data_IF_015287140293
#
_entry.id   IF_015287140293
#
_cell.length_a   1.000
_cell.length_b   1.000
_cell.length_c   1.000
_cell.angle_alpha   90.00
_cell.angle_beta   90.00
_cell.angle_gamma   90.00
#
_symmetry.space_group_name_H-M   'P 1'
#
loop_
_entity.id
_entity.type
_entity.pdbx_description
1 polymer ?
#
# COMPACT_ATOMS: atom_id res chain seq x y z
N UNK A 1 -21.86 7.54 -9.66
CA UNK A 1 -21.07 8.16 -9.76
C UNK A 1 -21.13 9.27 -8.06
N UNK A 2 -19.81 10.21 -8.30
CA UNK A 2 -19.55 10.66 -7.20
C UNK A 2 -20.25 11.75 -7.12
N UNK A 3 -20.85 12.67 -6.07
CA UNK A 3 -21.35 14.09 -6.55
C UNK A 3 -20.70 14.99 -5.83
N UNK A 4 -20.82 15.96 -6.00
CA UNK A 4 -20.17 17.22 -5.86
C UNK A 4 -20.09 17.38 -3.94
N UNK A 5 -18.78 17.16 -3.60
CA UNK A 5 -18.50 17.32 -2.05
C UNK A 5 -18.72 16.15 -1.64
N UNK A 6 -18.58 14.56 -2.60
CA UNK A 6 -18.66 13.56 -1.77
C UNK A 6 -17.86 13.62 -1.10
N UNK A 7 -17.74 12.62 0.35
CA UNK A 7 -16.69 12.02 1.02
C UNK A 7 -16.20 10.83 0.80
N UNK A 8 -14.88 10.74 0.27
CA UNK A 8 -14.53 9.16 -0.03
C UNK A 8 -13.40 9.22 0.90
N UNK A 9 -13.74 7.18 1.83
CA UNK A 9 -12.66 6.98 2.18
C UNK A 9 -12.19 5.64 2.08
N UNK A 10 -10.98 5.55 1.95
CA UNK A 10 -10.03 4.61 1.60
C UNK A 10 -9.57 3.31 3.07
N UNK A 11 -10.32 2.14 3.03
CA UNK A 11 -9.13 1.74 4.31
C UNK A 11 -8.95 0.63 4.16
N UNK A 12 -7.67 0.30 4.67
CA UNK A 12 -6.59 -1.07 4.17
C UNK A 12 -7.02 -1.82 5.70
N UNK A 13 -7.65 -3.23 5.17
CA UNK A 13 -7.31 -3.73 5.84
C UNK A 13 -6.91 -5.26 5.41
N UNK A 14 -6.23 -5.74 6.87
CA UNK A 14 -5.58 -6.98 6.66
C UNK A 14 -6.72 -8.05 6.65
N UNK A 15 -6.48 -9.19 5.38
CA UNK A 15 -7.58 -10.48 5.76
C UNK A 15 -6.38 -11.61 6.73
N UNK A 16 -5.10 -11.49 5.99
CA UNK A 16 -4.31 -12.66 5.88
C UNK A 16 -2.82 -12.55 5.38
N UNK A 17 -2.35 -11.58 7.02
CA UNK A 17 -0.64 -11.32 6.83
C UNK A 17 -0.11 -12.12 7.61
N UNK A 18 -0.11 -13.37 8.34
CA UNK A 18 0.31 -14.04 9.72
C UNK A 18 0.43 -13.00 10.73
N UNK A 19 0.43 -11.47 10.31
CA UNK A 19 1.03 -10.60 11.29
C UNK A 19 0.13 -9.84 12.32
N UNK A 20 -0.49 -9.28 11.49
CA UNK A 20 -2.51 -8.67 11.86
C UNK A 20 -3.25 -9.24 12.33
N UNK A 21 -3.94 -9.23 13.26
CA UNK A 21 -5.34 -9.65 13.00
C UNK A 21 -6.45 -9.45 11.59
N UNK A 22 -7.28 -10.93 11.65
CA UNK A 22 -8.52 -10.63 10.48
C UNK A 22 -9.03 -9.13 10.72
N UNK A 23 -9.23 -8.75 9.79
CA UNK A 23 -10.21 -7.72 9.60
C UNK A 23 -9.39 -6.27 10.48
N UNK A 24 -8.22 -6.50 10.72
CA UNK A 24 -7.62 -5.14 11.58
C UNK A 24 -7.21 -3.57 9.89
N UNK A 25 -7.60 -3.10 11.01
CA UNK A 25 -7.42 -1.40 9.73
C UNK A 25 -6.08 -1.38 10.17
N UNK A 26 -5.10 -1.41 9.06
CA UNK A 26 -4.13 -0.86 8.84
C UNK A 26 -3.96 0.54 8.85
N UNK A 27 -4.74 1.13 8.26
CA UNK A 27 -4.85 2.65 7.66
C UNK A 27 -5.73 2.80 7.52
N UNK A 28 -6.16 4.45 7.30
CA UNK A 28 -7.44 5.20 6.52
C UNK A 28 -6.97 5.93 5.95
N UNK A 29 -7.56 6.66 4.72
CA UNK A 29 -7.39 7.90 3.90
C UNK A 29 -8.59 8.40 3.23
N UNK A 30 -9.10 9.90 3.84
CA UNK A 30 -10.28 10.27 3.80
C UNK A 30 -9.60 11.62 2.25
N UNK A 31 -10.51 11.59 1.01
CA UNK A 31 -10.70 12.84 0.40
C UNK A 31 -11.82 13.18 -0.02
N UNK A 32 -12.09 14.57 -0.47
CA UNK A 32 -13.40 15.13 -0.64
C UNK A 32 -13.38 15.13 -2.06
N UNK A 33 -14.40 14.66 -2.96
CA UNK A 33 -14.45 15.11 -4.75
C UNK A 33 -14.81 16.54 -4.61
N UNK A 34 -14.33 17.02 -5.21
CA UNK A 34 -14.46 18.86 -5.59
C UNK A 34 -15.62 18.94 -6.52
N UNK A 35 -16.07 18.31 -7.82
CA UNK A 35 -16.65 17.98 -8.60
C UNK A 35 -17.52 16.25 -8.86
N UNK A 36 -18.63 16.69 -9.26
CA UNK A 36 -19.03 15.22 -9.98
C UNK A 36 -18.89 14.83 -10.59
N UNK A 37 -18.04 13.26 -10.58
CA UNK A 37 -17.45 12.24 -11.60
C UNK A 37 -15.77 12.74 -11.44
N UNK A 38 -15.37 13.08 -10.44
CA UNK A 38 -13.84 13.44 -9.79
C UNK A 38 -13.19 12.09 -10.36
N UNK A 39 -11.97 12.48 -10.37
CA UNK A 39 -10.76 10.86 -10.14
C UNK A 39 -10.21 11.37 -9.38
N UNK A 40 -9.59 10.35 -8.39
CA UNK A 40 -8.51 10.70 -7.50
C UNK A 40 -6.93 9.37 -7.39
N UNK A 41 -6.71 9.38 -6.74
CA UNK A 41 -5.53 8.73 -6.31
C UNK A 41 -5.45 9.10 -4.16
N UNK A 42 -5.51 7.90 -4.22
CA UNK A 42 -4.76 7.48 -2.82
C UNK A 42 -3.59 6.35 -2.65
N UNK A 43 -2.45 7.19 -2.06
CA UNK A 43 -1.27 6.62 -2.02
C UNK A 43 -1.07 6.59 -0.37
N UNK A 44 -0.24 5.48 0.08
CA UNK A 44 -0.55 4.39 1.16
C UNK A 44 1.23 4.47 1.96
N UNK A 45 1.45 5.29 2.45
CA UNK A 45 2.56 5.23 3.72
C UNK A 45 3.15 4.25 3.64
N UNK A 46 4.34 3.55 3.59
CA UNK A 46 5.04 2.32 4.08
C UNK A 46 5.17 2.47 5.74
N UNK A 47 4.48 1.57 6.74
CA UNK A 47 4.56 1.61 8.16
C UNK A 47 6.04 1.49 8.16
N UNK A 48 6.30 1.89 9.78
CA UNK A 48 7.76 1.92 10.14
C UNK A 48 8.58 0.67 10.27
N UNK A 49 7.59 -0.35 10.30
CA UNK A 49 7.97 -2.06 10.28
C UNK A 49 7.89 -2.48 8.65
N UNK A 50 7.55 -1.71 8.07
CA UNK A 50 7.03 -2.38 6.54
C UNK A 50 5.90 -3.12 6.47
N UNK A 51 5.69 -3.31 5.22
CA UNK A 51 4.12 -4.06 5.01
C UNK A 51 4.62 -5.32 4.87
N UNK A 52 3.47 -6.07 6.16
CA UNK A 52 3.47 -7.38 6.05
C UNK A 52 3.00 -7.99 4.71
N UNK A 53 4.15 -8.75 4.23
CA UNK A 53 3.22 -10.18 3.19
C UNK A 53 1.76 -10.82 3.49
N UNK A 54 1.12 -10.62 2.28
CA UNK A 54 -0.24 -11.70 2.50
C UNK A 54 -1.27 -10.69 1.95
N UNK A 55 -2.58 -10.96 2.48
CA UNK A 55 -3.70 -10.53 1.69
C UNK A 55 -4.57 -9.12 2.20
N UNK A 56 -4.69 -8.59 1.66
CA UNK A 56 -5.34 -7.11 2.45
C UNK A 56 -6.53 -6.94 0.98
N UNK A 57 -7.25 -6.06 2.21
CA UNK A 57 -8.68 -5.86 1.02
C UNK A 57 -8.47 -4.20 1.34
N UNK A 58 -9.13 -3.37 0.39
CA UNK A 58 -9.51 -2.02 0.05
C UNK A 58 -10.90 -1.74 0.46
N UNK A 59 -11.15 -1.11 1.18
CA UNK A 59 -12.95 -0.79 1.23
C UNK A 59 -13.00 0.75 0.93
N UNK A 60 -13.34 0.98 -0.34
CA UNK A 60 -14.10 2.41 -0.21
C UNK A 60 -15.26 2.71 -0.31
N UNK A 61 -15.32 3.80 0.39
CA UNK A 61 -16.42 4.71 1.14
C UNK A 61 -17.00 5.79 0.20
N UNK A 62 -18.31 5.83 -0.12
CA UNK A 62 -18.72 6.94 -0.55
C UNK A 62 -19.45 7.78 0.66
N UNK A 63 -19.29 8.88 1.59
CA UNK A 63 -20.55 9.27 2.11
C UNK A 63 -21.09 8.15 3.20
N UNK A 64 -19.99 7.62 3.58
CA UNK A 64 -20.25 6.82 4.30
C UNK A 64 -21.10 5.32 4.22
N UNK A 65 -20.79 4.96 2.97
CA UNK A 65 -21.58 3.71 2.31
C UNK A 65 -20.34 3.17 1.35
N UNK A 66 -20.02 2.18 1.93
CA UNK A 66 -19.25 1.04 1.28
C UNK A 66 -19.91 1.05 -0.13
N UNK A 67 -18.79 1.33 -1.39
CA UNK A 67 -19.40 1.39 -2.28
C UNK A 67 -18.44 0.26 -3.23
N UNK A 68 -17.43 -0.11 -2.97
CA UNK A 68 -16.29 -1.01 -3.82
C UNK A 68 -15.30 -1.49 -2.77
N UNK A 69 -14.84 -2.88 -2.56
CA UNK A 69 -13.65 -3.47 -2.03
C UNK A 69 -12.92 -4.27 -2.82
N UNK A 70 -11.52 -3.88 -3.15
CA UNK A 70 -10.65 -4.50 -3.76
C UNK A 70 -9.84 -4.87 -3.05
N UNK A 71 -9.05 -6.43 -3.41
CA UNK A 71 -8.38 -7.47 -2.84
C UNK A 71 -7.15 -7.14 -3.43
N UNK A 72 -6.14 -6.93 -2.79
CA UNK A 72 -4.56 -6.68 -2.57
C UNK A 72 -3.86 -7.64 -2.19
N UNK A 73 -2.83 -8.48 -2.75
CA UNK A 73 -1.89 -8.79 -2.35
C UNK A 73 -0.40 -8.60 -2.10
N UNK A 74 0.38 -8.18 -0.97
CA UNK A 74 1.70 -7.58 -1.16
C UNK A 74 2.31 -9.10 -1.08
N UNK A 75 3.40 -9.08 -2.11
CA UNK A 75 4.03 -10.21 -2.25
C UNK A 75 5.62 -9.98 -1.30
N UNK A 76 6.88 -10.32 -0.91
CA UNK A 76 7.87 -10.36 -0.91
C UNK A 76 8.99 -9.65 -1.96
N UNK A 77 9.25 -8.64 -1.90
CA UNK A 77 10.61 -8.40 -3.21
C UNK A 77 11.58 -9.59 -3.16
N UNK A 78 11.65 -9.70 -4.59
CA UNK A 78 12.53 -10.83 -4.78
C UNK A 78 13.85 -9.94 -4.00
N UNK A 79 14.56 -11.07 -3.11
CA UNK A 79 15.56 -11.24 -2.82
C UNK A 79 16.70 -10.38 -4.16
N UNK A 80 17.44 -9.34 -3.96
CA UNK A 80 18.08 -8.83 -4.39
C UNK A 80 18.89 -9.86 -4.73
N UNK A 81 19.13 -10.47 -5.88
CA UNK A 81 20.42 -11.33 -6.20
C UNK A 81 21.85 -10.74 -6.16
N UNK A 82 21.74 -10.97 -4.71
CA UNK A 82 23.24 -10.68 -4.74
C UNK A 82 24.20 -11.27 -6.08
N UNK A 83 24.40 -10.26 -7.12
CA UNK A 83 24.89 -11.04 -7.93
C UNK A 83 25.92 -11.81 -7.51
N UNK A 84 26.12 -13.45 -8.00
CA UNK A 84 27.33 -14.22 -7.35
C UNK A 84 28.81 -13.60 -7.98
N UNK A 85 28.63 -12.59 -9.15
CA UNK A 85 29.69 -11.51 -9.42
C UNK A 85 29.96 -10.44 -8.09
N UNK A 86 29.50 -10.49 -6.95
CA UNK A 86 29.62 -9.50 -6.36
C UNK A 86 30.66 -10.29 -4.68
N UNK A 87 30.42 -11.36 -4.94
CA UNK A 87 30.87 -12.60 -4.01
C UNK A 87 32.47 -13.05 -4.93
N UNK A 88 32.29 -12.81 -6.00
CA UNK A 88 34.10 -13.32 -6.98
C UNK A 88 34.64 -11.74 -7.15
N UNK A 89 34.50 -10.57 -6.63
CA UNK A 89 35.13 -9.26 -6.64
C UNK A 89 35.37 -8.33 -5.43
N UNK A 90 36.20 -9.10 -4.24
CA UNK A 90 36.23 -8.45 -3.33
C UNK A 90 37.07 -7.10 -3.29
N UNK A 91 37.17 -6.45 -4.41
CA UNK A 91 38.32 -5.25 -4.49
C UNK A 91 37.37 -4.25 -5.55
N UNK A 92 36.10 -4.09 -5.45
CA UNK A 92 35.18 -3.48 -6.15
C UNK A 92 34.67 -2.62 -4.71
N UNK A 93 35.52 -1.16 -4.69
CA UNK A 93 35.33 -0.53 -3.86
C UNK A 93 34.10 0.04 -4.38
N UNK A 94 32.87 -0.26 -3.18
CA UNK A 94 31.16 0.68 -3.77
C UNK A 94 31.68 1.77 -3.99
N UNK A 95 30.75 2.28 -5.17
CA UNK A 95 30.42 4.13 -4.94
C UNK A 95 29.86 4.36 -4.11
N UNK A 96 30.78 5.31 -3.40
CA UNK A 96 30.15 5.91 -2.21
C UNK A 96 28.87 6.53 -2.10
N UNK A 97 27.63 5.67 -1.00
CA UNK A 97 26.16 6.17 -1.38
C UNK A 97 26.21 8.04 -1.31
N UNK A 98 25.68 8.57 -1.99
CA UNK A 98 25.50 9.87 -1.74
C UNK A 98 24.44 9.74 -0.96
N UNK A 99 24.21 9.92 -0.26
CA UNK A 99 23.32 10.56 0.81
C UNK A 99 22.89 11.71 0.65
#
# INVERSE_FOLDING_TARGET
GLRRNARIRAIWIAQDTGVAPIDFKVDEATAIAPIGGAFGKFTLSRPPDGWATGKYRVEFYVDDELTETVDLTITPSSPRSRSALDFLNPDRTLPASNF
#
